data_IF_641085531930
#
_entry.id   IF_641085531930
#
_cell.length_a   1.000
_cell.length_b   1.000
_cell.length_c   1.000
_cell.angle_alpha   90.00
_cell.angle_beta   90.00
_cell.angle_gamma   90.00
#
_symmetry.space_group_name_H-M   'P 1'
#
loop_
_entity.id
_entity.type
_entity.pdbx_description
1 polymer ?
#
# COMPACT_ATOMS: atom_id res chain seq x y z
N UNK A 1 6.39 -6.75 -0.27
CA UNK A 1 5.28 -7.63 0.22
C UNK A 1 3.95 -6.72 0.01
N UNK A 2 2.48 -7.04 -0.91
CA UNK A 2 1.71 -5.97 -0.69
C UNK A 2 0.31 -7.07 -0.76
N UNK A 3 -0.99 -5.98 -0.80
CA UNK A 3 -2.26 -6.80 -0.61
C UNK A 3 -2.67 -6.34 -2.66
N UNK A 4 -3.22 -6.67 -3.23
CA UNK A 4 -3.64 -7.00 -4.38
C UNK A 4 -5.14 -6.76 -4.19
N UNK A 5 -5.97 -4.98 -4.75
CA UNK A 5 -6.99 -4.97 -3.95
C UNK A 5 -8.18 -5.59 -4.62
N UNK A 6 -7.83 -5.71 -5.83
CA UNK A 6 -8.64 -6.47 -7.23
C UNK A 6 -8.79 -7.99 -7.08
N UNK A 7 -7.78 -8.40 -6.60
CA UNK A 7 -8.02 -9.90 -6.03
C UNK A 7 -8.80 -10.47 -4.79
N UNK A 8 -8.32 -9.22 -4.10
CA UNK A 8 -9.19 -9.26 -2.32
C UNK A 8 -10.59 -9.48 -2.62
N UNK A 9 -11.00 -8.21 -3.27
CA UNK A 9 -12.49 -8.13 -3.57
C UNK A 9 -13.03 -9.51 -4.22
N UNK A 10 -12.62 -9.86 -4.96
CA UNK A 10 -12.32 -11.09 -6.20
C UNK A 10 -12.75 -12.49 -4.80
N UNK A 11 -12.16 -12.25 -4.27
CA UNK A 11 -11.68 -13.72 -3.14
C UNK A 11 -10.87 -14.16 -3.77
N UNK A 12 -9.54 -14.08 -4.52
CA UNK A 12 -8.44 -14.31 -5.31
C UNK A 12 -7.44 -15.00 -4.22
N UNK A 13 -6.50 -14.68 -5.07
CA UNK A 13 -5.09 -14.63 -4.38
C UNK A 13 -4.81 -13.35 -3.77
N UNK A 14 -4.80 -12.71 -2.92
CA UNK A 14 -4.39 -11.00 -2.53
C UNK A 14 -3.30 -11.01 -2.35
N UNK A 15 -2.68 -11.33 -1.62
CA UNK A 15 -0.99 -11.19 -1.20
C UNK A 15 -0.08 -11.17 -1.96
N UNK A 16 0.76 -10.24 -2.45
CA UNK A 16 2.43 -10.92 -2.90
C UNK A 16 2.81 -10.79 -2.37
N UNK A 17 3.85 -11.35 -1.99
CA UNK A 17 5.50 -11.50 -1.69
C UNK A 17 5.86 -11.92 -2.76
N UNK A 18 7.30 -10.77 -2.63
CA UNK A 18 8.41 -10.92 -3.36
C UNK A 18 9.61 -11.36 -2.69
N UNK A 19 10.60 -12.00 -3.72
CA UNK A 19 12.13 -12.06 -2.44
C UNK A 19 13.36 -11.43 -3.59
N UNK A 20 14.55 -11.27 -2.82
CA UNK A 20 15.59 -11.03 -3.74
C UNK A 20 16.19 -11.96 -4.36
N UNK A 21 15.96 -13.07 -4.50
CA UNK A 21 15.90 -14.06 -4.91
C UNK A 21 14.76 -14.83 -6.31
N UNK A 22 14.08 -13.84 -6.28
CA UNK A 22 12.79 -13.32 -7.43
C UNK A 22 12.04 -14.52 -7.35
N UNK A 23 11.58 -14.75 -6.50
CA UNK A 23 10.51 -15.92 -6.32
C UNK A 23 9.01 -14.51 -6.49
N UNK A 24 7.93 -15.15 -6.98
CA UNK A 24 6.77 -14.20 -6.98
C UNK A 24 5.38 -14.68 -6.39
N UNK A 25 5.61 -14.85 -5.17
CA UNK A 25 4.30 -15.79 -4.48
C UNK A 25 3.19 -14.96 -4.66
N UNK A 26 1.58 -15.70 -4.71
CA UNK A 26 0.35 -15.67 -4.60
C UNK A 26 -0.36 -15.87 -3.88
N UNK A 27 -0.88 -14.95 -2.81
CA UNK A 27 -0.86 -15.96 -1.64
C UNK A 27 -2.78 -15.68 -1.42
N UNK A 28 -3.66 -16.59 -1.46
CA UNK A 28 -4.78 -16.30 -1.00
C UNK A 28 -5.34 -16.04 0.47
N UNK A 29 -5.06 -14.99 0.93
CA UNK A 29 -5.30 -14.98 2.39
C UNK A 29 -6.73 -15.25 2.96
N UNK A 30 -7.80 -15.77 2.52
CA UNK A 30 -9.03 -16.10 2.95
C UNK A 30 -8.55 -17.65 2.86
N UNK A 31 -8.04 -18.73 2.33
CA UNK A 31 -7.77 -19.96 2.33
C UNK A 31 -6.29 -20.33 2.56
N UNK A 32 -5.07 -19.30 2.79
CA UNK A 32 -4.04 -19.63 3.08
C UNK A 32 -3.28 -20.59 1.99
N UNK A 33 -3.62 -20.75 0.26
CA UNK A 33 -2.97 -21.06 -0.28
C UNK A 33 -1.73 -20.33 -1.17
N UNK A 34 -0.76 -20.89 -0.96
CA UNK A 34 0.50 -20.39 -1.40
C UNK A 34 0.26 -21.16 -3.13
N UNK A 35 0.09 -19.88 -4.27
CA UNK A 35 -0.07 -20.14 -5.27
C UNK A 35 1.52 -19.66 -6.31
N UNK A 36 1.24 -19.76 -7.13
CA UNK A 36 3.07 -19.29 -8.31
C UNK A 36 3.80 -19.77 -7.42
N UNK A 37 4.55 -20.71 -6.95
CA UNK A 37 5.65 -21.14 -6.09
C UNK A 37 6.67 -21.42 -7.14
N UNK A 38 6.38 -22.12 -8.45
CA UNK A 38 7.35 -21.93 -9.41
C UNK A 38 7.88 -20.75 -10.02
N UNK A 39 7.17 -19.65 -9.72
CA UNK A 39 7.30 -18.29 -10.60
C UNK A 39 9.29 -17.89 -9.94
N UNK A 40 9.38 -16.98 -10.98
CA UNK A 40 10.63 -16.23 -10.98
C UNK A 40 10.63 -15.63 -11.96
N UNK A 41 10.57 -13.81 -11.07
CA UNK A 41 10.55 -12.67 -12.01
C UNK A 41 12.39 -12.29 -12.24
N UNK A 42 12.92 -13.05 -11.82
CA UNK A 42 14.45 -12.47 -12.04
C UNK A 42 15.06 -11.96 -10.18
N UNK A 43 16.13 -11.71 -10.33
CA UNK A 43 16.75 -11.34 -8.51
C UNK A 43 16.58 -9.75 -8.92
N UNK A 44 16.86 -9.31 -7.17
CA UNK A 44 16.69 -8.16 -6.84
C UNK A 44 15.52 -7.26 -6.47
N UNK A 45 14.55 -7.76 -6.76
CA UNK A 45 13.15 -7.20 -6.41
C UNK A 45 12.91 -7.59 -4.93
N UNK A 46 13.45 -6.46 -3.83
CA UNK A 46 13.21 -6.59 -2.91
C UNK A 46 11.88 -5.58 -1.90
N UNK A 47 11.11 -5.26 -2.87
CA UNK A 47 9.79 -4.76 -2.50
C UNK A 47 8.68 -4.59 -3.53
N UNK A 48 7.53 -4.33 -3.43
CA UNK A 48 6.78 -4.14 -4.18
C UNK A 48 5.68 -3.49 -3.70
N UNK A 49 4.58 -3.18 -4.80
CA UNK A 49 3.48 -2.38 -4.24
C UNK A 49 2.38 -2.37 -4.85
N UNK A 50 0.90 -2.34 -4.83
CA UNK A 50 -0.53 -2.01 -5.86
C UNK A 50 -0.86 -0.72 -5.80
N UNK A 51 -0.84 -0.23 -6.68
CA UNK A 51 -2.34 1.21 -7.17
C UNK A 51 -2.91 0.68 -6.64
N UNK A 52 -3.72 1.49 -6.05
CA UNK A 52 -5.57 1.38 -5.79
C UNK A 52 -5.90 0.52 -4.56
N UNK A 53 -5.03 0.52 -3.96
CA UNK A 53 -4.98 -0.16 -2.26
C UNK A 53 -5.51 0.67 -1.80
N UNK A 54 -7.48 0.97 -1.52
CA UNK A 54 -8.51 1.02 -0.25
C UNK A 54 -8.85 0.21 0.21
N UNK A 55 -8.51 0.68 1.44
CA UNK A 55 -9.68 -0.42 2.21
C UNK A 55 -10.54 0.05 2.84
N UNK A 56 -11.39 -1.31 2.57
CA UNK A 56 -12.84 -1.11 2.70
C UNK A 56 -13.71 -0.99 0.94
N UNK A 57 -12.94 -0.38 -0.06
CA UNK A 57 -13.70 0.18 -1.14
C UNK A 57 -13.29 -1.03 -2.95
N UNK A 58 -13.83 -1.35 -3.07
CA UNK A 58 -13.88 -1.98 -4.68
C UNK A 58 -12.76 -0.99 -5.59
N UNK A 59 -12.09 -2.04 -5.79
CA UNK A 59 -11.44 -1.43 -7.04
C UNK A 59 -12.26 -0.36 -8.36
N UNK A 60 -11.64 0.98 -8.88
CA UNK A 60 -13.00 1.59 -9.86
C UNK A 60 -14.44 2.06 -9.38
N UNK A 61 -14.50 1.96 -8.03
CA UNK A 61 -15.54 2.49 -6.95
C UNK A 61 -15.29 4.06 -6.95
N UNK A 62 -14.01 4.69 -6.56
CA UNK A 62 -14.05 5.97 -6.09
C UNK A 62 -14.28 7.09 -7.11
N UNK A 63 -14.96 7.95 -7.09
CA UNK A 63 -14.75 9.90 -7.32
C UNK A 63 -13.72 10.02 -7.86
N UNK A 64 -13.06 10.00 -8.58
CA UNK A 64 -11.33 10.63 -9.42
C UNK A 64 -11.00 9.83 -10.32
N UNK A 65 -11.36 9.36 -11.37
CA UNK A 65 -10.63 8.40 -12.05
C UNK A 65 -9.73 8.97 -13.35
N UNK A 66 -8.28 8.45 -12.18
CA UNK A 66 -7.62 7.85 -13.07
C UNK A 66 -7.74 7.25 -14.42
N UNK A 67 -7.65 7.90 -15.44
CA UNK A 67 -8.03 6.52 -16.83
C UNK A 67 -7.58 5.36 -16.53
N UNK A 68 -8.29 4.17 -16.12
CA UNK A 68 -7.73 2.89 -16.30
C UNK A 68 -7.62 2.23 -14.69
N UNK A 69 -8.83 1.96 -14.32
CA UNK A 69 -9.35 1.19 -13.22
C UNK A 69 -9.07 0.05 -12.76
N UNK A 70 -7.70 0.19 -13.13
CA UNK A 70 -7.04 -1.46 -13.09
C UNK A 70 -6.05 -1.43 -11.71
N UNK A 71 -6.04 -2.19 -11.31
CA UNK A 71 -4.81 -2.29 -10.53
C UNK A 71 -3.83 -2.45 -10.77
N UNK A 72 -2.70 -1.29 -10.38
CA UNK A 72 -1.33 -2.12 -11.43
C UNK A 72 -0.45 -2.19 -10.32
N UNK A 73 0.82 -2.91 -10.80
CA UNK A 73 1.88 -3.76 -9.53
C UNK A 73 3.67 -2.95 -10.09
N UNK A 74 3.85 -2.28 -8.53
CA UNK A 74 4.93 -1.91 -9.00
C UNK A 74 6.33 -2.70 -7.76
N UNK A 75 7.87 -2.50 -8.33
CA UNK A 75 8.23 -2.95 -7.52
C UNK A 75 9.84 -2.01 -7.79
N UNK A 76 10.59 -2.11 -6.26
CA UNK A 76 11.98 -1.77 -6.16
C UNK A 76 12.56 -2.82 -6.33
N UNK A 77 13.76 -2.64 -7.59
CA UNK A 77 14.90 -3.66 -7.99
C UNK A 77 16.07 -3.02 -7.34
N UNK A 78 16.47 -3.45 -6.51
CA UNK A 78 18.16 -3.00 -5.32
C UNK A 78 19.61 -3.48 -6.10
N UNK A 79 19.08 -4.39 -7.13
CA UNK A 79 20.31 -4.55 -7.75
C UNK A 79 20.44 -3.84 -9.40
N UNK A 80 19.81 -3.05 -9.25
CA UNK A 80 19.66 -2.07 -10.91
C UNK A 80 19.52 -0.78 -10.42
N UNK A 81 19.01 -0.39 -8.69
CA UNK A 81 18.43 1.28 -8.03
C UNK A 81 17.47 1.29 -9.01
N UNK A 82 16.75 0.60 -9.53
CA UNK A 82 15.24 1.52 -10.52
C UNK A 82 13.44 1.53 -9.52
N UNK A 83 12.54 1.82 -9.93
CA UNK A 83 11.67 1.24 -10.20
C UNK A 83 10.95 0.63 -11.30
N UNK A 84 10.36 0.00 -10.80
CA UNK A 84 10.03 -1.34 -12.22
C UNK A 84 7.92 -1.26 -12.04
N UNK A 85 7.63 -1.95 -13.39
CA UNK A 85 5.67 -1.38 -13.22
C UNK A 85 5.87 -2.95 -14.07
N UNK A 86 4.50 -3.47 -14.12
CA UNK A 86 3.64 -4.40 -14.60
C UNK A 86 2.51 -3.57 -14.39
N UNK A 87 1.45 -3.34 -15.52
CA UNK A 87 0.17 -3.36 -15.06
C UNK A 87 -0.92 -4.88 -15.70
N UNK A 88 -0.03 -5.51 -15.35
CA UNK A 88 -1.24 -7.20 -15.54
C UNK A 88 -0.63 -8.04 -15.45
N UNK A 89 -1.54 -9.50 -15.68
CA UNK A 89 -0.95 -10.28 -15.47
C UNK A 89 0.09 -10.81 -14.17
N UNK A 90 -0.32 -10.76 -13.05
CA UNK A 90 0.71 -10.23 -12.09
C UNK A 90 1.73 -11.92 -11.81
N UNK A 91 1.00 -13.29 -12.04
CA UNK A 91 1.37 -14.37 -11.70
C UNK A 91 2.58 -14.43 -12.92
N UNK A 92 3.01 -13.80 -13.96
CA UNK A 92 3.99 -14.04 -14.96
C UNK A 92 3.78 -12.44 -15.92
N UNK A 93 4.41 -11.55 -14.73
CA UNK A 93 4.45 -10.26 -15.55
C UNK A 93 5.27 -10.01 -16.22
N UNK A 94 5.07 -9.15 -17.76
CA UNK A 94 6.25 -8.72 -18.46
C UNK A 94 6.56 -7.32 -17.41
N UNK A 95 7.36 -6.98 -17.13
CA UNK A 95 7.85 -6.21 -16.41
C UNK A 95 8.75 -4.80 -16.86
N UNK A 96 8.51 -3.91 -17.15
CA UNK A 96 9.03 -2.77 -17.75
C UNK A 96 9.69 -1.53 -16.01
N UNK A 97 11.20 -1.38 -16.49
CA UNK A 97 11.82 -0.06 -16.13
C UNK A 97 11.19 1.25 -16.15
N UNK A 98 10.63 1.95 -15.23
CA UNK A 98 10.27 3.29 -15.24
C UNK A 98 10.76 4.29 -14.96
N UNK A 99 12.15 3.91 -14.37
CA UNK A 99 13.28 4.77 -14.24
C UNK A 99 14.15 4.61 -12.71
N UNK A 100 15.04 4.97 -12.83
CA UNK A 100 16.01 5.25 -11.74
C UNK A 100 15.63 5.57 -10.55
N UNK A 101 15.95 5.42 -9.18
CA UNK A 101 15.66 5.80 -8.02
C UNK A 101 16.01 7.18 -7.57
N UNK A 102 17.57 8.02 -9.36
CA UNK A 102 18.36 8.91 -8.43
C UNK A 102 19.07 9.33 -7.65
N UNK A 103 19.36 8.23 -6.64
CA UNK A 103 19.78 8.31 -5.59
C UNK A 103 21.56 8.50 -5.51
N UNK A 104 22.39 9.14 -4.66
CA UNK A 104 23.83 9.02 -4.61
C UNK A 104 24.34 7.99 -4.04
N UNK A 105 24.05 6.41 -3.23
CA UNK A 105 24.15 5.75 -3.37
C UNK A 105 23.31 4.16 -3.42
N UNK A 106 23.98 3.59 -3.48
CA UNK A 106 23.19 1.77 -3.88
C UNK A 106 22.05 1.75 -3.47
N UNK A 107 20.87 1.09 -3.38
CA UNK A 107 19.92 0.27 -2.43
C UNK A 107 20.61 -0.65 -1.98
N UNK A 108 20.59 -0.93 -1.10
CA UNK A 108 20.67 -2.37 -0.30
C UNK A 108 19.72 -3.37 0.01
N UNK A 109 18.68 -2.62 0.30
CA UNK A 109 17.17 -3.23 0.06
C UNK A 109 16.11 -2.06 0.43
N UNK A 110 14.67 -2.42 0.11
CA UNK A 110 13.48 -1.43 0.37
C UNK A 110 12.84 -2.46 1.25
N UNK A 111 12.77 -1.95 2.52
CA UNK A 111 12.01 -2.97 3.24
C UNK A 111 10.48 -2.16 4.08
N UNK A 112 9.63 -2.09 2.51
CA UNK A 112 8.59 -1.41 3.02
C UNK A 112 8.22 -0.77 1.71
N UNK A 113 7.65 -0.60 0.69
CA UNK A 113 7.06 0.39 -0.24
C UNK A 113 5.49 -0.05 -0.70
N UNK A 114 5.18 1.42 -0.41
CA UNK A 114 3.32 1.42 -0.23
C UNK A 114 3.04 2.26 -1.36
N UNK A 115 2.04 2.34 -1.92
CA UNK A 115 1.38 3.48 -2.23
C UNK A 115 -0.30 3.96 -2.03
N UNK A 116 -0.12 5.01 -0.77
CA UNK A 116 -1.15 5.43 -0.60
C UNK A 116 -2.54 5.73 -1.78
N UNK A 117 -3.40 4.89 -1.65
CA UNK A 117 -4.61 5.02 -2.57
C UNK A 117 -4.58 5.64 -3.54
N UNK A 118 -3.72 4.92 -4.59
CA UNK A 118 -3.32 5.63 -6.39
C UNK A 118 -2.66 6.93 -5.83
N UNK A 119 -2.40 7.95 -4.92
CA UNK A 119 -1.85 8.43 -4.78
C UNK A 119 -0.07 8.43 -4.55
N UNK A 120 0.30 9.12 -3.87
CA UNK A 120 1.73 9.08 -3.08
C UNK A 120 2.72 7.82 -3.32
N UNK A 121 3.56 7.46 -3.72
CA UNK A 121 4.36 6.23 -3.13
C UNK A 121 5.15 6.19 -2.10
N UNK A 122 5.84 5.76 -1.31
CA UNK A 122 6.70 5.79 -0.01
C UNK A 122 7.18 4.33 -0.24
N UNK A 123 8.88 4.41 0.12
CA UNK A 123 9.39 3.48 0.40
C UNK A 123 10.43 3.96 1.38
N UNK A 124 11.00 2.85 2.35
CA UNK A 124 11.87 2.84 3.27
C UNK A 124 13.08 1.78 2.79
N UNK A 125 14.28 2.47 2.40
CA UNK A 125 15.13 2.31 1.67
C UNK A 125 16.60 2.19 3.03
N UNK A 126 17.13 1.20 2.68
CA UNK A 126 18.51 1.04 3.24
C UNK A 126 19.99 1.36 2.02
N UNK A 127 20.29 1.99 2.09
CA UNK A 127 21.31 2.98 1.47
C UNK A 127 22.95 2.18 1.92
N UNK A 128 24.01 1.85 1.04
CA UNK A 128 25.11 1.50 1.12
C UNK A 128 26.09 2.97 1.02
N UNK A 129 25.36 4.02 2.50
CA UNK A 129 26.30 5.02 2.87
C UNK A 129 26.94 4.83 3.94
N UNK A 130 27.36 3.65 4.64
CA UNK A 130 28.20 3.86 5.72
C UNK A 130 27.56 3.80 6.41
N UNK A 131 26.70 4.27 6.89
CA UNK A 131 25.79 4.85 8.05
C UNK A 131 24.99 4.02 8.88
N UNK A 132 24.14 2.81 8.15
CA UNK A 132 23.48 1.89 8.54
C UNK A 132 22.17 2.09 8.66
N UNK A 133 21.76 3.64 8.50
CA UNK A 133 20.81 4.29 8.71
C UNK A 133 19.30 3.39 8.01
N UNK A 134 18.61 3.83 7.65
CA UNK A 134 17.20 3.89 6.71
C UNK A 134 16.53 5.14 6.70
N UNK A 135 16.39 5.43 5.01
CA UNK A 135 15.35 6.78 4.85
C UNK A 135 14.49 6.13 4.51
N UNK A 136 13.04 7.26 5.04
CA UNK A 136 12.12 7.34 4.04
C UNK A 136 11.88 7.71 3.15
N UNK A 137 11.63 7.28 1.97
CA UNK A 137 11.64 8.27 0.43
C UNK A 137 10.14 8.61 0.33
N UNK A 138 9.66 8.99 -0.76
CA UNK A 138 8.56 9.43 -1.47
C UNK A 138 9.24 8.97 -3.13
N UNK A 139 8.48 8.39 -3.52
CA UNK A 139 9.00 7.69 -5.01
C UNK A 139 7.89 8.33 -6.03
N UNK A 140 8.42 9.17 -7.12
CA UNK A 140 7.62 9.31 -8.45
C UNK A 140 7.05 8.47 -9.09
N UNK A 141 5.96 7.79 -8.81
CA UNK A 141 5.72 6.40 -9.89
C UNK A 141 5.87 6.46 -11.70
N UNK A 142 5.65 8.12 -11.76
CA UNK A 142 6.03 8.37 -13.49
C UNK A 142 7.59 8.60 -13.86
N UNK A 143 8.74 8.86 -13.05
CA UNK A 143 9.84 8.58 -12.86
C UNK A 143 10.62 7.65 -12.68
N UNK A 144 10.27 7.41 -11.68
CA UNK A 144 10.94 6.26 -10.15
C UNK A 144 12.03 7.21 -9.18
N UNK A 145 12.07 8.78 -9.66
CA UNK A 145 12.98 9.44 -9.08
C UNK A 145 12.67 9.18 -7.12
N UNK A 146 13.50 9.04 -6.49
CA UNK A 146 12.92 8.89 -4.96
C UNK A 146 14.02 10.34 -4.22
N UNK A 147 13.07 10.75 -3.57
CA UNK A 147 13.15 11.66 -2.68
C UNK A 147 13.12 11.78 -1.39
N UNK A 148 14.10 12.04 -0.52
CA UNK A 148 14.18 12.02 0.98
C UNK A 148 13.69 12.52 1.76
N UNK A 149 12.88 12.00 2.93
CA UNK A 149 11.90 12.99 3.17
C UNK A 149 12.24 12.84 4.92
N UNK A 150 12.54 11.37 5.68
CA UNK A 150 13.25 11.51 7.01
C UNK A 150 14.22 10.76 6.88
N UNK A 151 14.96 10.30 7.63
CA UNK A 151 15.79 9.02 8.29
C UNK A 151 15.65 8.71 9.71
N UNK A 152 15.80 7.23 9.45
CA UNK A 152 15.83 6.36 11.20
C UNK A 152 17.05 6.06 11.60
N UNK A 153 17.81 5.89 12.70
CA UNK A 153 18.72 5.40 13.25
C UNK A 153 18.43 4.26 13.38
N UNK A 154 19.23 3.44 12.65
CA UNK A 154 19.59 2.03 12.39
C UNK A 154 18.36 1.40 10.89
N UNK A 155 18.47 0.10 11.08
CA UNK A 155 17.90 -0.42 10.01
C UNK A 155 16.47 -0.89 10.57
N UNK A 156 15.24 0.06 9.73
CA UNK A 156 13.60 -0.24 9.63
C UNK A 156 13.36 -1.75 8.64
N UNK A 157 12.98 -2.42 9.26
CA UNK A 157 12.60 -3.79 8.20
C UNK A 157 10.44 -3.89 7.83
N UNK A 158 10.51 -2.78 7.29
CA UNK A 158 8.81 -2.53 7.56
C UNK A 158 8.35 -1.55 7.39
N UNK A 159 7.27 -0.94 6.54
CA UNK A 159 6.43 -0.18 6.18
C UNK A 159 4.75 -0.32 6.63
N UNK A 160 4.03 0.42 7.19
CA UNK A 160 3.01 0.40 7.75
C UNK A 160 1.97 1.39 7.57
N UNK A 161 1.02 1.54 7.00
CA UNK A 161 0.33 3.18 6.90
C UNK A 161 -0.76 2.62 7.41
N UNK A 162 -1.39 3.03 8.78
CA UNK A 162 -2.46 2.93 9.54
C UNK A 162 -3.29 3.86 9.07
N UNK A 163 -4.77 3.39 8.39
CA UNK A 163 -5.94 4.34 8.57
C UNK A 163 -6.15 4.94 10.01
N UNK A 164 -6.78 6.11 10.27
CA UNK A 164 -7.49 6.30 11.50
C UNK A 164 -8.71 5.53 11.81
N UNK A 165 -9.06 5.27 13.22
CA UNK A 165 -10.00 4.60 13.15
C UNK A 165 -11.23 4.68 12.72
N UNK A 166 -11.99 3.97 11.45
CA UNK A 166 -13.21 4.32 11.30
C UNK A 166 -14.19 4.01 12.37
N UNK A 167 -14.84 4.97 12.79
CA UNK A 167 -16.15 4.96 13.91
C UNK A 167 -17.11 3.91 13.37
N UNK A 168 -17.39 2.80 14.38
CA UNK A 168 -18.14 2.34 14.35
C UNK A 168 -19.56 2.38 13.45
N UNK A 169 -20.63 1.57 12.98
CA UNK A 169 -21.94 1.90 13.08
C UNK A 169 -22.59 2.18 14.26
N UNK A 170 -22.68 1.43 15.15
CA UNK A 170 -23.18 1.63 16.32
C UNK A 170 -22.72 2.80 16.61
N UNK A 171 -21.52 3.47 16.95
CA UNK A 171 -20.90 4.60 17.61
C UNK A 171 -22.09 5.88 17.04
N UNK A 172 -22.26 5.60 15.91
CA UNK A 172 -23.25 6.70 14.98
C UNK A 172 -24.85 6.46 15.53
N UNK A 173 -24.49 5.13 15.69
CA UNK A 173 -26.84 4.72 16.50
C UNK A 173 -26.59 5.40 17.77
N UNK A 174 -25.41 5.20 18.66
CA UNK A 174 -25.76 5.57 19.83
C UNK A 174 -25.85 7.07 20.02
N UNK A 175 -24.48 7.78 19.54
CA UNK A 175 -24.60 9.30 19.04
C UNK A 175 -26.09 9.68 18.67
N UNK A 176 -27.31 8.85 17.43
CA UNK A 176 -28.03 9.61 17.30
C UNK A 176 -29.11 9.69 18.23
N UNK A 177 -29.40 8.09 19.19
CA UNK A 177 -29.79 7.72 20.11
C UNK A 177 -29.89 8.94 21.26
N UNK A 178 -28.69 9.13 21.81
CA UNK A 178 -28.41 9.86 22.82
C UNK A 178 -28.95 11.68 22.62
N UNK A 179 -28.81 12.26 21.46
CA UNK A 179 -29.24 13.28 20.83
C UNK A 179 -30.88 13.34 20.57
N UNK A 180 -31.75 11.91 20.70
CA UNK A 180 -32.71 12.29 20.33
C UNK A 180 -33.47 12.13 22.05
N UNK A 181 -32.22 11.39 23.09
CA UNK A 181 -32.88 11.31 24.70
C UNK A 181 -33.06 13.36 25.12
N UNK A 182 -31.36 13.66 24.59
CA UNK A 182 -31.65 15.25 24.86
C UNK A 182 -32.35 16.00 24.08
N UNK A 183 -33.21 15.64 22.92
CA UNK A 183 -34.17 16.53 22.54
C UNK A 183 -35.38 16.34 23.44
N UNK A 184 -35.43 15.23 23.21
CA UNK A 184 -36.94 14.67 24.09
C UNK A 184 -37.08 15.48 26.03
N UNK A 185 -35.89 15.16 26.18
CA UNK A 185 -36.08 15.81 27.38
C UNK A 185 -35.92 17.38 27.60
N UNK A 186 -35.39 17.93 26.49
CA UNK A 186 -35.32 19.11 26.22
C UNK A 186 -37.09 19.82 25.74
N UNK A 187 -37.83 19.02 24.74
CA UNK A 187 -39.27 19.17 24.69
C UNK A 187 -40.24 19.16 26.11
N UNK A 188 -39.88 18.06 26.62
CA UNK A 188 -40.82 17.84 28.14
C UNK A 188 -40.43 19.29 29.21
N UNK A 189 -39.27 19.63 29.09
CA UNK A 189 -39.11 20.88 29.73
C UNK A 189 -39.78 22.38 29.74
N UNK A 190 -39.79 22.41 28.12
CA UNK A 190 -40.52 23.96 27.92
C UNK A 190 -42.01 23.51 27.70
N UNK A 191 -42.91 22.43 27.79
CA UNK A 191 -43.98 21.87 28.28
C UNK A 191 -44.51 22.24 29.10
N UNK A 192 -43.96 22.16 30.39
CA UNK A 192 -44.32 22.74 31.63
C UNK A 192 -43.73 24.18 32.09
N UNK A 193 -43.23 24.77 31.25
CA UNK A 193 -42.89 26.15 31.78
C UNK A 193 -44.15 27.38 31.14
N UNK A 194 -44.72 26.67 29.82
CA UNK A 194 -46.01 27.08 29.32
C UNK A 194 -47.75 27.27 30.16
#
# INVERSE_FOLDING_TARGET
MDFNPQADFAGGASLRVTTAGGNNYAVNVNTGVVGNTASNIGPGYTAVAYTNSFPGTPPGSFPGTMPGDLTDLYYINTSTDTLQFAGAAFNSPMITTVGSLDLPFNVLSANGFEIVGGGPAFAVLNLDDGTGASGLYSINLATGDAVLRSNFAGTVNGLAFTTAPVPEPETYALMIAGLGVVAYIGRRRKAKKA
#
